data_IF_289719730244
#
_entry.id   IF_289719730244
#
_cell.length_a   1.000
_cell.length_b   1.000
_cell.length_c   1.000
_cell.angle_alpha   90.00
_cell.angle_beta   90.00
_cell.angle_gamma   90.00
#
_symmetry.space_group_name_H-M   'P 1'
#
loop_
_entity.id
_entity.type
_entity.pdbx_description
1 polymer ?
#
# COMPACT_ATOMS: atom_id res chain seq x y z
N UNK A 1 0.45 -27.40 -40.44
CA UNK A 1 -0.88 -27.67 -39.32
C UNK A 1 -1.43 -26.36 -39.35
N UNK A 2 -2.38 -26.06 -40.07
CA UNK A 2 -2.79 -25.20 -40.31
C UNK A 2 -4.38 -24.48 -39.51
N UNK A 3 -4.58 -23.88 -38.70
CA UNK A 3 -5.45 -23.27 -37.83
C UNK A 3 -6.84 -22.58 -39.05
N UNK A 4 -7.32 -23.65 -39.02
CA UNK A 4 -8.58 -23.76 -39.63
C UNK A 4 -9.80 -22.63 -38.37
N UNK A 5 -9.51 -21.08 -38.61
CA UNK A 5 -10.10 -20.60 -38.35
C UNK A 5 -11.89 -20.35 -38.79
N UNK A 6 -12.87 -21.32 -37.68
CA UNK A 6 -13.77 -21.52 -37.89
C UNK A 6 -14.48 -20.30 -37.76
N UNK A 7 -15.38 -19.70 -38.83
CA UNK A 7 -16.31 -18.08 -38.34
C UNK A 7 -17.01 -18.55 -37.04
N UNK A 8 -15.95 -17.65 -35.93
CA UNK A 8 -17.05 -17.61 -34.42
C UNK A 8 -18.73 -17.61 -34.74
N UNK A 9 -19.15 -18.19 -34.44
CA UNK A 9 -20.80 -17.95 -34.17
C UNK A 9 -21.43 -16.94 -33.61
N UNK A 10 -22.42 -16.09 -33.56
CA UNK A 10 -22.43 -15.33 -32.79
C UNK A 10 -23.14 -15.98 -31.51
N UNK A 11 -23.11 -16.71 -31.12
CA UNK A 11 -23.25 -17.68 -29.89
C UNK A 11 -22.11 -17.91 -28.89
N UNK A 12 -21.02 -18.19 -29.65
CA UNK A 12 -19.52 -18.37 -29.40
C UNK A 12 -18.73 -16.75 -29.23
N UNK A 13 -19.35 -15.86 -29.62
CA UNK A 13 -18.60 -15.02 -29.40
C UNK A 13 -19.48 -14.42 -28.04
N UNK A 14 -20.67 -14.78 -27.75
CA UNK A 14 -21.29 -14.08 -26.97
C UNK A 14 -20.69 -15.17 -25.54
N UNK A 15 -20.97 -16.17 -25.71
CA UNK A 15 -19.90 -16.96 -24.65
C UNK A 15 -19.04 -16.80 -24.16
N UNK A 16 -17.86 -16.39 -25.01
CA UNK A 16 -16.40 -15.47 -24.50
C UNK A 16 -16.41 -14.78 -24.25
N UNK A 17 -17.45 -13.45 -24.49
CA UNK A 17 -18.20 -12.50 -23.97
C UNK A 17 -17.70 -12.52 -22.51
N UNK A 18 -19.13 -13.67 -22.34
CA UNK A 18 -19.60 -13.80 -20.38
C UNK A 18 -18.48 -14.45 -19.91
N UNK A 19 -17.98 -15.35 -20.81
CA UNK A 19 -16.66 -16.49 -19.74
C UNK A 19 -15.51 -14.67 -19.49
N UNK A 20 -15.10 -14.31 -20.70
CA UNK A 20 -14.16 -12.96 -20.21
C UNK A 20 -14.70 -12.16 -18.94
N UNK A 21 -15.90 -12.05 -19.39
CA UNK A 21 -16.81 -10.69 -18.04
C UNK A 21 -16.52 -11.90 -16.43
N UNK A 22 -17.07 -12.98 -16.48
CA UNK A 22 -16.61 -14.09 -15.34
C UNK A 22 -15.05 -13.91 -14.91
N UNK A 23 -14.42 -14.41 -16.08
CA UNK A 23 -12.85 -14.25 -15.06
C UNK A 23 -12.35 -12.81 -14.70
N UNK A 24 -13.19 -11.69 -15.31
CA UNK A 24 -12.84 -10.74 -14.81
C UNK A 24 -13.16 -10.01 -13.70
N UNK A 25 -14.90 -10.61 -13.25
CA UNK A 25 -15.46 -10.61 -12.33
C UNK A 25 -15.10 -11.30 -11.36
N UNK A 26 -14.24 -12.46 -11.31
CA UNK A 26 -14.14 -13.51 -10.17
C UNK A 26 -12.58 -12.74 -9.95
N UNK A 27 -11.63 -12.43 -10.89
CA UNK A 27 -10.42 -11.62 -10.32
C UNK A 27 -10.84 -10.50 -9.58
N UNK A 28 -11.43 -9.64 -10.12
CA UNK A 28 -11.99 -8.80 -9.36
C UNK A 28 -12.28 -9.16 -7.57
N UNK A 29 -13.27 -9.91 -7.51
CA UNK A 29 -13.21 -10.54 -6.48
C UNK A 29 -12.63 -11.05 -5.16
N UNK A 30 -11.59 -11.33 -5.57
CA UNK A 30 -10.05 -12.37 -5.47
C UNK A 30 -9.43 -11.14 -4.82
N UNK A 31 -8.48 -10.15 -5.78
CA UNK A 31 -8.25 -8.88 -5.70
C UNK A 31 -8.81 -7.77 -4.78
N UNK A 32 -10.13 -8.10 -4.44
CA UNK A 32 -10.81 -7.65 -3.43
C UNK A 32 -10.38 -8.48 -2.19
N UNK A 33 -10.05 -9.35 -1.40
CA UNK A 33 -9.33 -10.02 -0.27
C UNK A 33 -8.58 -9.14 0.49
N UNK A 34 -9.00 -8.45 1.68
CA UNK A 34 -8.37 -7.44 2.66
C UNK A 34 -6.89 -8.28 3.28
N UNK A 35 -5.73 -7.91 2.98
CA UNK A 35 -4.01 -8.21 3.39
C UNK A 35 -4.67 -8.52 4.83
N UNK A 36 -3.69 -9.42 5.00
CA UNK A 36 -3.46 -10.02 6.78
C UNK A 36 -3.08 -8.58 7.58
N UNK A 37 -4.22 -8.96 8.49
CA UNK A 37 -3.86 -8.04 9.74
C UNK A 37 -2.88 -8.10 9.77
N UNK A 38 -1.88 -8.46 9.83
CA UNK A 38 -0.08 -8.30 10.90
C UNK A 38 0.53 -7.42 9.73
N UNK A 39 0.03 -7.63 8.34
CA UNK A 39 0.54 -6.97 7.46
C UNK A 39 0.30 -5.36 7.59
N UNK A 40 -1.07 -5.11 7.83
CA UNK A 40 -1.38 -3.86 7.82
C UNK A 40 -1.18 -3.52 9.22
N UNK A 41 -1.20 -4.09 10.36
CA UNK A 41 -0.56 -3.78 11.14
C UNK A 41 1.34 -2.58 10.99
N UNK A 42 1.82 -3.51 10.43
CA UNK A 42 3.38 -3.47 9.85
C UNK A 42 3.42 -2.39 9.06
N UNK A 43 2.95 -2.39 8.33
CA UNK A 43 2.51 -1.18 7.31
C UNK A 43 1.93 0.40 8.04
N UNK A 44 1.11 0.54 9.02
CA UNK A 44 1.04 1.47 10.07
C UNK A 44 1.94 1.64 10.59
N UNK A 45 2.31 0.97 11.21
CA UNK A 45 3.91 1.36 12.12
C UNK A 45 4.83 1.64 11.52
N UNK A 46 5.22 0.92 10.18
CA UNK A 46 6.74 1.50 9.01
C UNK A 46 6.19 3.25 8.56
N UNK A 47 4.91 3.68 8.43
CA UNK A 47 4.10 4.90 8.05
C UNK A 47 4.18 6.01 9.44
N UNK A 48 4.04 5.37 10.69
CA UNK A 48 4.35 6.22 11.86
C UNK A 48 5.59 6.37 12.21
N UNK A 49 6.49 5.19 11.83
CA UNK A 49 7.85 5.79 12.35
C UNK A 49 8.57 6.34 11.40
N UNK A 50 8.09 6.78 9.94
CA UNK A 50 8.62 7.34 8.70
C UNK A 50 9.17 8.85 9.54
N UNK A 51 8.53 9.64 10.06
CA UNK A 51 8.19 11.18 10.14
C UNK A 51 9.88 11.08 11.42
N UNK A 52 9.80 9.92 12.25
CA UNK A 52 10.43 10.17 13.41
C UNK A 52 12.08 10.24 13.44
N UNK A 53 12.14 8.90 12.16
CA UNK A 53 13.30 8.42 11.86
C UNK A 53 13.91 9.26 10.28
N UNK A 54 13.08 10.00 9.53
CA UNK A 54 13.48 11.29 8.36
C UNK A 54 14.06 12.42 9.35
N UNK A 55 13.24 12.46 10.16
CA UNK A 55 13.16 13.83 11.26
C UNK A 55 14.87 13.65 12.00
N UNK A 56 14.96 12.47 12.29
CA UNK A 56 16.05 12.10 12.92
C UNK A 56 17.60 12.03 12.16
N UNK A 57 17.36 11.94 10.49
CA UNK A 57 18.54 11.73 9.60
C UNK A 57 18.92 13.70 9.18
N UNK A 58 17.89 13.91 9.12
CA UNK A 58 17.91 15.53 8.67
C UNK A 58 17.99 16.70 9.50
N UNK A 59 17.80 16.31 11.12
CA UNK A 59 18.11 16.92 12.42
C UNK A 59 19.91 17.94 12.19
N UNK A 60 19.44 18.92 12.39
CA UNK A 60 20.96 19.64 12.02
C UNK A 60 22.21 19.60 13.25
N UNK A 61 21.31 18.63 14.37
CA UNK A 61 22.47 18.79 15.53
C UNK A 61 21.75 17.16 16.29
N UNK A 62 22.63 16.32 16.64
CA UNK A 62 22.44 14.90 17.16
C UNK A 62 21.08 15.40 17.78
N UNK A 63 20.39 14.60 17.05
CA UNK A 63 18.36 14.30 17.58
C UNK A 63 18.02 13.10 18.40
N UNK A 64 18.28 12.69 19.65
CA UNK A 64 17.81 11.36 20.69
C UNK A 64 19.12 10.18 19.91
N UNK A 65 19.84 9.94 19.03
CA UNK A 65 20.59 9.55 18.72
C UNK A 65 21.58 9.99 17.40
N UNK A 66 22.98 9.71 16.94
CA UNK A 66 23.36 10.31 15.99
C UNK A 66 22.83 9.70 15.13
N UNK A 67 22.93 10.74 13.97
CA UNK A 67 22.44 10.86 12.59
C UNK A 67 22.96 9.18 12.00
N UNK A 68 24.14 8.69 11.62
CA UNK A 68 24.19 7.06 11.29
C UNK A 68 23.76 6.33 12.10
N UNK A 69 23.67 6.37 13.46
CA UNK A 69 22.13 5.22 14.20
C UNK A 69 20.74 5.49 13.76
N UNK A 70 20.25 6.55 13.34
CA UNK A 70 19.00 6.56 12.21
C UNK A 70 19.08 6.72 10.87
N UNK A 71 20.22 6.70 10.01
CA UNK A 71 20.22 5.89 9.02
C UNK A 71 20.20 4.26 8.83
N UNK A 72 20.59 3.98 9.89
CA UNK A 72 20.61 2.43 10.01
C UNK A 72 19.36 1.66 10.43
N UNK A 73 18.83 2.55 11.36
CA UNK A 73 17.36 2.40 11.78
C UNK A 73 16.50 2.44 10.37
N UNK A 74 16.53 3.50 9.52
CA UNK A 74 15.68 3.81 8.42
C UNK A 74 15.81 2.49 7.26
N UNK A 75 17.52 2.09 7.07
CA UNK A 75 17.67 0.79 6.40
C UNK A 75 16.80 -0.70 6.90
N UNK A 76 17.02 -0.48 8.35
CA UNK A 76 16.27 -1.74 9.19
C UNK A 76 14.74 -1.65 8.68
N UNK A 77 14.04 -1.05 8.96
CA UNK A 77 12.50 -0.56 9.15
C UNK A 77 12.27 -1.16 7.53
N UNK A 78 13.05 -0.56 6.32
CA UNK A 78 12.64 -0.30 5.31
C UNK A 78 12.98 -1.85 4.43
N UNK A 79 13.87 -2.13 5.17
CA UNK A 79 14.61 -3.70 5.15
C UNK A 79 13.31 -4.86 5.02
N UNK A 80 13.05 -4.79 6.58
CA UNK A 80 11.72 -5.86 7.09
C UNK A 80 10.93 -5.24 6.66
N UNK A 81 9.89 -3.74 6.33
CA UNK A 81 8.78 -3.80 5.42
C UNK A 81 8.91 -4.55 4.26
N UNK A 82 10.23 -4.58 3.28
CA UNK A 82 10.31 -5.18 1.95
C UNK A 82 10.03 -6.48 2.21
N UNK A 83 10.69 -7.10 3.44
CA UNK A 83 10.40 -9.08 3.56
C UNK A 83 8.91 -9.34 3.41
N UNK A 84 8.49 -8.39 4.51
CA UNK A 84 7.22 -8.49 4.53
C UNK A 84 6.30 -8.61 3.67
N UNK A 85 6.29 -7.24 3.04
CA UNK A 85 5.39 -6.86 1.63
C UNK A 85 5.96 -8.56 0.70
N UNK A 86 7.09 -8.84 0.68
CA UNK A 86 7.10 -9.77 -0.30
C UNK A 86 6.69 -10.98 0.57
N UNK A 87 6.84 -11.57 1.31
CA UNK A 87 5.90 -12.68 1.75
C UNK A 87 4.37 -12.64 1.57
N UNK A 88 3.76 -11.24 1.95
CA UNK A 88 2.24 -11.25 2.03
C UNK A 88 1.82 -11.63 0.53
N UNK A 89 2.45 -10.69 -0.71
CA UNK A 89 2.70 -10.59 -2.21
C UNK A 89 2.73 -12.21 -2.35
N UNK A 90 3.86 -13.03 -2.00
CA UNK A 90 3.78 -13.82 -2.19
C UNK A 90 2.60 -15.61 -1.55
N UNK A 91 2.30 -15.53 -0.30
CA UNK A 91 1.11 -15.59 -0.16
C UNK A 91 0.03 -15.50 -0.76
N UNK A 92 -0.33 -14.07 -1.06
CA UNK A 92 -1.39 -13.79 -2.04
C UNK A 92 -1.67 -14.32 -3.60
N UNK A 93 0.03 -14.46 -4.14
CA UNK A 93 0.04 -15.26 -5.44
C UNK A 93 -0.39 -16.74 -5.42
N UNK A 94 0.24 -17.35 -4.45
CA UNK A 94 -0.48 -18.64 -3.88
C UNK A 94 -1.85 -18.95 -3.53
N UNK A 95 -2.26 -17.86 -3.61
CA UNK A 95 -3.93 -18.35 -2.56
C UNK A 95 -5.04 -18.09 -3.89
N UNK A 96 -4.23 -17.20 -4.61
CA UNK A 96 -5.56 -16.23 -5.69
C UNK A 96 -4.81 -16.55 -7.08
N UNK A 97 -3.48 -16.70 -7.50
CA UNK A 97 -3.05 -17.55 -9.04
C UNK A 97 -2.78 -15.78 -9.38
N UNK A 98 -3.10 -14.54 -9.01
CA UNK A 98 -3.14 -13.31 -9.55
C UNK A 98 -1.77 -12.76 -9.07
N UNK A 99 -1.17 -11.58 -9.62
CA UNK A 99 -0.34 -10.87 -9.06
C UNK A 99 -1.40 -9.66 -8.48
N UNK A 100 -0.76 -9.15 -7.36
CA UNK A 100 -0.90 -8.18 -6.43
C UNK A 100 -1.17 -6.98 -7.25
N UNK A 101 -2.74 -6.68 -7.63
CA UNK A 101 -2.89 -5.43 -8.75
C UNK A 101 -3.48 -4.33 -7.63
N UNK A 102 -2.91 -3.37 -7.56
CA UNK A 102 -3.14 -1.65 -7.33
C UNK A 102 -4.46 -1.06 -7.94
N UNK A 103 -4.61 -1.47 -9.46
CA UNK A 103 -5.95 -1.00 -9.83
C UNK A 103 -7.24 -1.03 -9.36
N UNK A 104 -7.50 -1.74 -8.16
CA UNK A 104 -8.57 -2.43 -7.96
C UNK A 104 -9.36 -1.09 -6.53
N UNK A 105 -8.44 -0.30 -6.08
CA UNK A 105 -8.62 0.62 -5.20
C UNK A 105 -9.33 1.98 -6.02
N UNK A 106 -10.15 2.38 -5.95
CA UNK A 106 -10.78 3.75 -5.91
C UNK A 106 -9.39 4.64 -6.33
N UNK A 107 -9.52 5.01 -7.54
CA UNK A 107 -8.45 6.34 -8.06
C UNK A 107 -8.52 7.22 -7.41
N UNK A 108 -10.19 7.62 -6.88
CA UNK A 108 -10.15 9.16 -6.41
C UNK A 108 -10.03 8.97 -5.13
N UNK A 109 -9.84 8.27 -4.16
CA UNK A 109 -9.03 8.18 -3.00
C UNK A 109 -7.83 7.74 -3.14
N UNK A 110 -7.21 7.02 -3.83
CA UNK A 110 -5.36 6.48 -4.02
C UNK A 110 -4.70 7.36 -4.78
N UNK A 111 -5.22 8.89 -5.38
CA UNK A 111 -4.13 9.60 -6.12
C UNK A 111 -3.90 10.86 -4.56
N UNK A 112 -5.06 11.08 -3.93
CA UNK A 112 -4.36 11.82 -2.98
C UNK A 112 -3.73 11.22 -2.03
N UNK A 113 -3.54 10.28 -1.36
CA UNK A 113 -3.20 9.49 -0.69
C UNK A 113 -1.73 9.33 -0.81
N UNK A 114 -1.86 8.84 -2.42
CA UNK A 114 -0.27 8.60 -2.66
C UNK A 114 0.58 9.77 -3.24
N UNK A 115 -0.49 11.54 -3.38
CA UNK A 115 0.55 12.50 -2.97
C UNK A 115 0.50 12.70 -1.97
N UNK A 116 -0.29 12.82 -1.27
CA UNK A 116 -0.66 13.63 -0.12
C UNK A 116 0.32 13.21 1.14
N UNK A 117 0.09 12.13 1.42
CA UNK A 117 0.98 10.96 2.27
C UNK A 117 2.52 10.86 2.35
N UNK A 118 3.32 11.22 1.14
CA UNK A 118 4.71 11.75 0.99
C UNK A 118 4.64 12.81 1.46
N UNK A 119 4.40 13.82 0.93
CA UNK A 119 4.21 15.50 1.45
C UNK A 119 4.18 15.11 2.71
N UNK A 120 2.93 14.80 3.41
CA UNK A 120 3.01 14.66 4.77
C UNK A 120 3.91 14.22 5.33
N UNK A 121 4.72 12.86 4.99
CA UNK A 121 5.60 12.27 5.77
C UNK A 121 7.22 13.04 5.89
N UNK A 122 7.06 13.71 4.07
CA UNK A 122 8.82 14.26 4.35
C UNK A 122 8.44 15.55 4.93
N UNK A 123 7.45 16.45 4.59
CA UNK A 123 7.42 17.22 4.63
C UNK A 123 7.46 18.45 6.20
N UNK A 124 6.93 16.85 6.98
CA UNK A 124 6.88 17.22 8.42
C UNK A 124 8.30 17.17 9.32
N UNK A 125 9.51 16.29 8.52
CA UNK A 125 10.25 16.79 9.19
C UNK A 125 11.41 17.96 8.15
N UNK A 126 11.01 18.23 7.12
CA UNK A 126 11.48 20.16 6.90
C UNK A 126 10.82 20.73 7.61
N UNK A 127 9.55 20.80 8.18
CA UNK A 127 8.80 21.48 9.62
C UNK A 127 9.49 21.43 10.87
N UNK A 128 9.62 20.67 11.37
CA UNK A 128 10.48 19.64 12.31
C UNK A 128 12.19 20.66 12.27
N UNK A 129 13.35 20.53 11.10
CA UNK A 129 14.20 20.73 10.92
C UNK A 129 14.33 22.28 10.71
N UNK A 130 13.19 23.35 10.45
CA UNK A 130 13.07 24.33 10.45
C UNK A 130 12.85 25.06 11.31
N UNK A 131 11.80 24.49 12.46
CA UNK A 131 11.26 25.02 13.38
C UNK A 131 11.74 24.37 15.19
N UNK A 132 12.43 23.36 14.77
CA UNK A 132 12.94 22.49 16.17
C UNK A 132 12.20 21.83 17.24
N UNK A 133 10.37 21.79 16.66
CA UNK A 133 9.72 21.25 16.91
C UNK A 133 9.38 20.01 16.68
N UNK A 134 9.53 19.01 17.84
CA UNK A 134 9.10 17.75 17.24
C UNK A 134 7.44 17.44 17.22
N UNK A 135 6.80 18.33 17.35
CA UNK A 135 5.49 18.27 17.09
C UNK A 135 4.74 17.79 15.82
N UNK A 136 6.15 18.55 14.94
CA UNK A 136 5.41 18.36 13.75
C UNK A 136 5.27 17.07 12.87
N UNK A 137 6.40 15.86 13.69
CA UNK A 137 7.09 14.82 13.46
C UNK A 137 5.60 13.76 14.24
N UNK A 138 5.45 14.12 15.35
CA UNK A 138 4.30 13.46 16.17
C UNK A 138 3.02 13.46 15.09
N UNK A 139 2.85 14.91 14.99
CA UNK A 139 1.47 14.74 13.98
C UNK A 139 1.82 13.88 12.69
N UNK A 140 2.82 14.15 12.33
CA UNK A 140 2.87 13.29 10.77
C UNK A 140 2.61 11.90 11.00
N UNK A 141 2.93 11.35 12.05
CA UNK A 141 3.17 9.84 12.55
C UNK A 141 1.94 9.63 12.84
N UNK A 142 0.88 10.54 13.62
CA UNK A 142 -0.63 10.26 13.90
C UNK A 142 -1.18 9.99 12.81
N UNK A 143 -1.49 11.54 12.08
CA UNK A 143 -2.20 11.78 10.92
C UNK A 143 -1.47 10.73 9.61
N UNK A 144 -0.48 9.59 9.18
CA UNK A 144 0.31 8.98 8.86
C UNK A 144 -0.61 7.69 9.17
N UNK A 145 -0.63 7.17 10.74
CA UNK A 145 -1.32 6.12 11.11
C UNK A 145 -2.89 5.89 10.67
N UNK A 146 -3.74 7.35 11.57
CA UNK A 146 -5.25 6.95 10.98
C UNK A 146 -5.29 7.15 9.61
N UNK A 147 -4.50 7.84 8.48
CA UNK A 147 -4.72 7.40 7.02
C UNK A 147 -4.33 5.85 6.37
N UNK A 148 -3.73 5.06 7.24
CA UNK A 148 -3.72 3.87 6.69
C UNK A 148 -4.31 3.45 7.53
N UNK A 149 -5.07 3.69 8.69
CA UNK A 149 -5.96 2.60 9.26
C UNK A 149 -7.20 2.69 8.97
N UNK A 150 -7.79 4.01 8.09
CA UNK A 150 -9.38 4.72 7.33
C UNK A 150 -9.11 3.88 6.01
N UNK A 151 -8.10 3.93 5.52
CA UNK A 151 -8.25 2.80 3.94
C UNK A 151 -8.09 1.64 4.64
N UNK A 152 -7.70 1.26 5.41
CA UNK A 152 -7.53 -0.60 5.59
C UNK A 152 -9.36 -0.91 6.07
N UNK A 153 -9.93 -0.09 6.58
CA UNK A 153 -11.04 -0.13 6.84
C UNK A 153 -12.01 0.01 6.33
N UNK A 154 -11.85 1.38 5.34
CA UNK A 154 -12.81 1.15 4.29
C UNK A 154 -12.49 0.72 2.80
N UNK A 155 -11.17 -0.38 2.92
CA UNK A 155 -11.25 -1.33 1.75
C UNK A 155 -11.67 -3.03 2.15
N UNK A 156 -11.93 -3.19 3.71
CA UNK A 156 -12.50 -4.07 4.36
C UNK A 156 -14.14 -4.29 3.91
N UNK A 157 -14.63 -2.45 4.14
CA UNK A 157 -15.67 -2.13 4.17
C UNK A 157 -16.13 -2.19 2.73
N UNK A 158 -15.74 -1.80 2.11
CA UNK A 158 -16.08 -1.90 0.53
C UNK A 158 -16.22 -3.79 0.05
N UNK A 159 -14.94 -4.64 0.72
CA UNK A 159 -15.60 -5.71 0.23
C UNK A 159 -16.15 -6.39 0.65
N UNK A 160 -16.44 -6.32 1.89
CA UNK A 160 -17.81 -6.92 2.84
C UNK A 160 -18.66 -6.52 2.56
N UNK A 161 -19.37 -5.76 1.60
CA UNK A 161 -20.65 -5.22 1.05
C UNK A 161 -21.26 -6.12 -0.40
N UNK A 162 -20.02 -6.40 -0.83
CA UNK A 162 -19.86 -6.98 -2.23
C UNK A 162 -19.88 -8.66 -2.22
N UNK A 163 -19.53 -8.85 -1.10
CA UNK A 163 -19.70 -10.81 -0.41
C UNK A 163 -20.78 -11.45 0.18
#
# INVERSE_FOLDING_TARGET
METNGLPLTPEGARAALADTEHIRTSATALSATPWPTWFFVTLTLYIAALPIVYGGITADSDWLLPRPAWTVVMLTITAVYGALFAVAAKAWRDKTGVALRWDVLPKRATLPLAVGLPILLVGAAFAFRATGQPVWLIAASLAGATASTGFHLAFVRLHRKTA
#
